data_IF_053863348052
#
_entry.id   IF_053863348052
#
_cell.length_a   1.000
_cell.length_b   1.000
_cell.length_c   1.000
_cell.angle_alpha   90.00
_cell.angle_beta   90.00
_cell.angle_gamma   90.00
#
_symmetry.space_group_name_H-M   'P 1'
#
loop_
_entity.id
_entity.type
_entity.pdbx_description
1 polymer ?
#
# COMPACT_ATOMS: atom_id res chain seq x y z
N UNK A 1 -19.23 -8.12 -9.29
CA UNK A 1 -19.63 -6.54 -9.72
C UNK A 1 -19.10 -5.47 -8.56
N UNK A 2 -18.48 -4.77 -8.18
CA UNK A 2 -18.23 -3.82 -7.45
C UNK A 2 -19.02 -2.66 -7.28
N UNK A 3 -19.71 -2.06 -8.34
CA UNK A 3 -20.40 -1.22 -8.49
C UNK A 3 -21.58 -1.38 -9.58
N UNK A 4 -22.32 -0.38 -9.82
CA UNK A 4 -23.64 -0.30 -10.75
C UNK A 4 -23.63 1.05 -11.51
N UNK A 5 -23.40 1.13 -12.58
CA UNK A 5 -24.21 2.37 -13.40
C UNK A 5 -25.28 2.66 -13.52
N UNK A 6 -26.15 3.53 -12.96
CA UNK A 6 -27.55 4.06 -13.25
C UNK A 6 -27.47 4.79 -14.04
N UNK A 7 -28.12 4.75 -15.03
CA UNK A 7 -28.31 5.13 -16.25
C UNK A 7 -29.62 6.30 -15.79
N UNK A 8 -29.51 8.00 -16.37
CA UNK A 8 -30.21 8.46 -16.96
C UNK A 8 -31.68 8.66 -15.53
N UNK A 9 -31.33 8.40 -14.32
CA UNK A 9 -32.08 8.36 -13.80
C UNK A 9 -31.57 9.16 -12.37
N UNK A 10 -32.19 10.46 -12.42
CA UNK A 10 -31.89 11.48 -11.08
C UNK A 10 -31.70 10.94 -9.39
N UNK A 11 -31.07 10.74 -8.55
CA UNK A 11 -31.20 10.33 -7.26
C UNK A 11 -32.71 10.88 -6.75
N UNK A 12 -33.51 9.73 -5.78
CA UNK A 12 -34.18 10.16 -4.94
C UNK A 12 -34.45 11.19 -4.62
N UNK A 13 -32.93 11.96 -3.93
CA UNK A 13 -32.60 13.08 -3.27
C UNK A 13 -31.26 13.46 -3.94
N UNK A 14 -31.57 15.58 -3.70
CA UNK A 14 -30.06 15.59 -4.15
C UNK A 14 -28.81 15.18 -3.54
N UNK A 15 -27.94 14.61 -4.41
CA UNK A 15 -26.87 13.89 -4.28
C UNK A 15 -25.71 14.63 -4.17
N UNK A 16 -24.75 14.41 -3.45
CA UNK A 16 -23.15 14.95 -4.22
C UNK A 16 -22.44 13.74 -4.07
N UNK A 17 -21.56 13.90 -5.24
CA UNK A 17 -20.33 13.18 -5.29
C UNK A 17 -19.79 13.23 -4.42
N UNK A 18 -19.32 11.53 -3.92
CA UNK A 18 -18.12 11.48 -2.29
C UNK A 18 -16.72 11.93 -2.90
N UNK A 19 -16.69 12.40 -4.15
CA UNK A 19 -14.88 12.26 -4.06
C UNK A 19 -14.62 13.89 -4.58
N UNK A 20 -16.14 14.62 -5.61
CA UNK A 20 -15.68 15.92 -5.42
C UNK A 20 -16.48 16.95 -5.23
N UNK A 21 -17.69 16.51 -4.19
CA UNK A 21 -18.58 17.10 -3.66
C UNK A 21 -19.61 17.94 -4.30
N UNK A 22 -19.49 17.46 -5.92
CA UNK A 22 -20.24 17.96 -6.95
C UNK A 22 -21.50 17.67 -6.97
N UNK A 23 -22.67 18.18 -7.32
CA UNK A 23 -23.99 17.87 -7.51
C UNK A 23 -24.13 16.92 -8.33
N UNK A 24 -24.99 15.75 -8.44
CA UNK A 24 -25.24 14.23 -9.16
C UNK A 24 -26.13 14.75 -10.34
N UNK A 25 -26.17 15.11 -11.46
CA UNK A 25 -27.10 15.51 -12.35
C UNK A 25 -27.83 14.38 -13.05
N UNK A 26 -27.67 13.47 -13.80
CA UNK A 26 -28.00 12.38 -14.58
C UNK A 26 -26.99 11.43 -15.26
N UNK A 27 -27.04 10.63 -14.71
CA UNK A 27 -26.47 9.14 -15.04
C UNK A 27 -25.42 8.86 -13.69
N UNK A 28 -24.97 8.05 -12.58
CA UNK A 28 -24.00 8.02 -11.75
C UNK A 28 -23.67 6.97 -11.53
N UNK A 29 -22.20 6.66 -11.09
CA UNK A 29 -21.99 5.16 -10.21
C UNK A 29 -22.16 5.54 -8.79
N UNK A 30 -22.79 3.94 -8.84
CA UNK A 30 -23.03 3.81 -7.28
C UNK A 30 -22.05 2.26 -6.58
N UNK A 31 -21.29 2.53 -5.34
CA UNK A 31 -20.78 1.83 -4.99
C UNK A 31 -21.87 0.17 -4.22
N UNK A 32 -21.43 -0.55 -4.32
CA UNK A 32 -22.43 -1.56 -3.95
C UNK A 32 -22.81 -1.99 -2.84
N UNK A 33 -21.50 -1.72 -1.79
CA UNK A 33 -21.36 -2.20 -0.33
C UNK A 33 -21.77 -0.76 0.18
N UNK A 34 -21.20 -0.07 -0.26
CA UNK A 34 -21.12 1.41 0.84
C UNK A 34 -22.08 2.39 0.34
N UNK A 35 -23.08 1.91 -0.89
CA UNK A 35 -23.82 2.62 -1.16
C UNK A 35 -23.47 4.46 -1.50
N UNK A 36 -22.23 4.51 -1.24
CA UNK A 36 -21.48 5.96 -2.11
C UNK A 36 -21.88 6.22 -3.41
N UNK A 37 -22.10 7.23 -3.92
CA UNK A 37 -22.55 7.62 -5.21
C UNK A 37 -21.10 8.69 -5.73
N UNK A 38 -20.78 8.26 -7.32
CA UNK A 38 -19.71 9.14 -7.98
C UNK A 38 -20.45 9.41 -9.43
N UNK A 39 -19.80 10.80 -10.06
CA UNK A 39 -20.33 11.27 -11.08
C UNK A 39 -20.20 10.43 -12.41
N UNK A 40 -18.99 9.05 -12.28
CA UNK A 40 -18.77 8.60 -13.39
C UNK A 40 -17.53 8.21 -12.58
N UNK A 41 -16.81 7.05 -13.51
CA UNK A 41 -15.72 5.90 -12.95
C UNK A 41 -14.64 6.31 -12.62
N UNK A 42 -14.06 7.81 -12.98
CA UNK A 42 -12.83 8.19 -11.98
C UNK A 42 -13.22 8.55 -10.43
N UNK A 43 -13.69 9.23 -10.67
CA UNK A 43 -14.76 9.49 -9.41
C UNK A 43 -14.32 8.41 -8.49
N UNK A 44 -15.32 7.34 -9.05
CA UNK A 44 -15.58 6.19 -8.78
C UNK A 44 -14.18 5.47 -8.05
N UNK A 45 -12.85 5.70 -9.05
CA UNK A 45 -11.52 5.02 -8.70
C UNK A 45 -11.01 6.14 -7.70
N UNK A 46 -11.14 7.17 -8.01
CA UNK A 46 -10.24 8.12 -6.48
C UNK A 46 -10.38 8.23 -5.27
N UNK A 47 -12.33 7.71 -5.12
CA UNK A 47 -12.92 7.05 -4.20
C UNK A 47 -12.58 5.93 -3.72
N UNK A 48 -12.49 5.08 -4.19
CA UNK A 48 -11.40 3.72 -3.98
C UNK A 48 -10.39 3.62 -3.52
N UNK A 49 -9.38 4.14 -4.03
CA UNK A 49 -8.06 4.79 -3.63
C UNK A 49 -8.25 5.04 -2.23
N UNK A 50 -8.80 6.64 -1.91
CA UNK A 50 -8.71 7.14 -0.72
C UNK A 50 -9.52 6.16 0.44
N UNK A 51 -10.37 4.90 0.08
CA UNK A 51 -10.68 4.05 0.84
C UNK A 51 -9.56 2.95 1.82
N UNK A 52 -8.38 2.63 0.64
CA UNK A 52 -7.41 1.80 0.09
C UNK A 52 -7.12 2.58 1.28
N UNK A 53 -6.13 3.88 0.82
CA UNK A 53 -5.44 4.86 1.98
C UNK A 53 -6.05 4.82 3.13
N UNK A 54 -7.38 5.17 3.13
CA UNK A 54 -7.76 4.97 4.28
C UNK A 54 -7.80 3.71 5.97
N UNK A 55 -7.77 2.87 5.17
CA UNK A 55 -7.26 1.62 5.58
C UNK A 55 -6.15 1.49 5.95
N UNK A 56 -5.01 2.55 6.12
CA UNK A 56 -4.09 2.71 6.68
C UNK A 56 -4.70 3.48 7.40
N UNK A 57 -3.97 3.24 8.81
CA UNK A 57 -3.84 5.02 9.43
C UNK A 57 -3.50 6.56 9.13
N UNK A 58 -3.99 6.84 8.53
CA UNK A 58 -3.77 7.59 7.95
C UNK A 58 -3.44 8.91 9.15
N UNK A 59 -2.40 9.72 9.11
CA UNK A 59 -2.19 10.62 9.95
C UNK A 59 -3.23 11.51 9.89
N UNK A 60 -4.00 11.85 11.26
CA UNK A 60 -4.98 12.97 11.62
C UNK A 60 -5.19 13.97 10.68
N UNK A 61 -3.64 14.46 10.24
CA UNK A 61 -3.73 15.93 9.45
C UNK A 61 -4.18 15.83 8.25
N UNK A 62 -4.32 14.67 7.18
CA UNK A 62 -5.13 15.08 6.05
C UNK A 62 -6.80 15.20 6.18
N UNK A 63 -7.24 14.50 7.36
CA UNK A 63 -8.89 15.09 7.38
C UNK A 63 -8.90 16.40 7.75
N UNK A 64 -8.03 17.31 8.00
CA UNK A 64 -8.08 18.46 8.04
C UNK A 64 -7.42 19.39 6.95
N UNK A 65 -6.76 19.21 5.92
CA UNK A 65 -7.10 19.63 4.91
C UNK A 65 -5.67 20.15 4.99
N UNK A 66 -4.60 19.76 5.67
CA UNK A 66 -3.39 20.15 5.47
C UNK A 66 -2.44 19.41 4.80
N UNK A 67 -2.00 19.50 3.56
CA UNK A 67 -1.44 18.93 2.81
C UNK A 67 0.21 18.73 2.75
N UNK A 68 0.86 19.46 3.26
CA UNK A 68 2.18 20.49 3.65
C UNK A 68 2.51 18.87 4.90
N UNK A 69 1.35 19.32 6.12
CA UNK A 69 1.46 18.43 7.17
C UNK A 69 1.27 16.92 6.98
N UNK A 70 0.40 16.45 5.80
CA UNK A 70 0.33 15.02 5.68
C UNK A 70 1.50 14.63 5.01
N UNK A 71 1.79 15.17 3.56
CA UNK A 71 3.33 15.03 3.21
C UNK A 71 4.57 14.73 3.96
N UNK A 72 4.52 15.53 4.95
CA UNK A 72 5.77 15.42 6.04
C UNK A 72 5.51 14.09 7.10
N UNK A 73 4.44 13.79 7.26
CA UNK A 73 4.17 12.38 8.32
C UNK A 73 4.35 11.54 6.85
N UNK A 74 3.88 11.43 5.85
CA UNK A 74 4.27 10.51 4.61
C UNK A 74 5.67 9.98 4.68
N UNK A 75 6.74 11.02 4.74
CA UNK A 75 7.75 11.09 4.72
C UNK A 75 8.84 10.19 5.52
N UNK A 76 8.67 10.66 6.55
CA UNK A 76 9.18 10.53 8.13
C UNK A 76 8.36 8.77 8.07
N UNK A 77 7.05 8.24 7.52
CA UNK A 77 7.40 7.09 7.92
C UNK A 77 7.82 6.20 7.08
N UNK A 78 7.96 6.82 5.29
CA UNK A 78 8.96 6.62 4.37
C UNK A 78 10.13 6.27 5.22
N UNK A 79 10.63 7.24 5.60
CA UNK A 79 11.87 7.23 6.34
C UNK A 79 12.32 5.90 7.17
N UNK A 80 11.50 6.03 8.09
CA UNK A 80 11.64 5.03 9.39
C UNK A 80 10.89 3.72 8.58
N UNK A 81 10.44 3.24 7.99
CA UNK A 81 10.54 2.17 7.14
C UNK A 81 11.34 1.89 6.52
N UNK A 82 12.44 2.17 5.42
CA UNK A 82 13.47 2.82 4.60
C UNK A 82 14.49 1.87 5.45
N UNK A 83 14.73 2.65 6.94
CA UNK A 83 15.94 2.02 7.88
C UNK A 83 15.55 0.94 8.69
N UNK A 84 14.13 0.37 8.87
CA UNK A 84 14.06 -0.81 9.36
C UNK A 84 14.24 -1.61 8.29
N UNK A 85 13.90 -1.47 7.22
CA UNK A 85 14.12 -2.53 5.98
C UNK A 85 15.99 -2.36 5.87
N UNK A 86 16.56 -1.48 5.84
CA UNK A 86 17.83 -1.56 5.82
C UNK A 86 18.54 -2.89 6.68
N UNK A 87 18.11 -2.30 7.92
CA UNK A 87 18.76 -3.34 9.44
C UNK A 87 18.12 -4.51 9.22
N UNK A 88 17.01 -4.92 8.66
CA UNK A 88 17.29 -6.24 8.44
C UNK A 88 17.85 -6.90 7.51
N UNK A 89 17.64 -6.31 6.54
CA UNK A 89 18.35 -6.49 5.29
C UNK A 89 19.82 -7.05 5.35
N UNK A 90 20.78 -6.23 6.30
CA UNK A 90 22.28 -6.28 6.97
C UNK A 90 22.25 -7.38 7.73
N UNK A 91 21.39 -7.44 8.61
CA UNK A 91 21.24 -8.90 9.59
C UNK A 91 20.90 -9.87 8.74
N UNK A 92 20.08 -10.08 7.61
CA UNK A 92 19.65 -11.21 6.95
C UNK A 92 21.19 -11.84 5.58
N UNK A 93 21.72 -10.63 5.37
CA UNK A 93 23.21 -11.09 4.53
C UNK A 93 24.08 -11.43 5.38
N UNK A 94 24.22 -10.99 6.52
CA UNK A 94 25.75 -10.85 7.59
C UNK A 94 25.49 -12.67 7.85
N UNK A 95 24.09 -12.97 8.02
CA UNK A 95 23.41 -14.24 8.43
C UNK A 95 23.93 -15.73 7.70
N UNK A 96 23.58 -15.12 6.51
CA UNK A 96 23.76 -15.86 5.34
C UNK A 96 25.12 -15.85 4.83
N UNK A 97 25.95 -15.46 4.70
CA UNK A 97 27.49 -15.29 4.56
C UNK A 97 28.19 -15.78 5.63
N UNK A 98 27.57 -15.60 7.18
CA UNK A 98 28.56 -16.70 8.09
C UNK A 98 28.00 -18.52 7.61
N UNK A 99 26.91 -18.50 7.10
CA UNK A 99 26.54 -19.63 7.24
C UNK A 99 27.06 -20.13 5.74
N UNK A 100 27.12 -19.93 4.72
CA UNK A 100 28.12 -19.85 4.03
C UNK A 100 29.70 -20.37 3.89
N UNK A 101 30.15 -19.61 4.92
CA UNK A 101 31.95 -19.57 5.20
C UNK A 101 31.96 -20.74 6.56
N UNK A 102 31.03 -21.18 7.00
CA UNK A 102 30.99 -22.42 7.57
C UNK A 102 30.97 -23.76 7.06
N UNK A 103 29.93 -23.57 5.68
CA UNK A 103 29.87 -24.93 5.10
C UNK A 103 30.95 -24.93 3.79
N UNK A 104 31.64 -23.70 3.49
CA UNK A 104 32.70 -23.41 2.91
C UNK A 104 34.09 -24.76 3.73
N UNK A 105 33.83 -23.65 5.30
CA UNK A 105 34.86 -24.70 5.60
C UNK A 105 35.27 -26.07 6.04
N UNK A 106 33.62 -26.36 6.35
CA UNK A 106 33.84 -28.03 6.67
C UNK A 106 34.04 -28.49 5.68
N UNK A 107 32.76 -28.12 4.22
CA UNK A 107 33.34 -29.09 3.05
C UNK A 107 34.95 -28.81 2.34
N UNK A 108 35.76 -27.98 3.11
CA UNK A 108 37.30 -27.84 2.59
C UNK A 108 38.28 -29.13 3.61
N UNK A 109 37.57 -29.23 4.91
CA UNK A 109 38.41 -29.97 5.84
C UNK A 109 38.13 -31.26 5.66
N UNK A 110 36.35 -31.91 5.28
CA UNK A 110 36.50 -33.14 4.63
C UNK A 110 37.86 -33.61 3.44
N UNK A 111 37.71 -32.38 2.46
CA UNK A 111 38.18 -32.61 1.14
C UNK A 111 39.94 -33.26 1.45
N UNK A 112 40.34 -32.65 2.41
CA UNK A 112 41.53 -32.47 3.32
C UNK A 112 41.87 -33.72 3.77
N UNK A 113 41.25 -34.23 4.66
CA UNK A 113 41.21 -35.18 5.34
C UNK A 113 40.98 -36.69 4.51
N UNK A 114 40.06 -36.58 3.33
CA UNK A 114 40.32 -37.52 2.62
C UNK A 114 41.44 -38.02 1.40
N UNK A 115 42.13 -36.91 1.43
CA UNK A 115 43.67 -36.83 0.20
C UNK A 115 44.98 -37.28 0.89
N UNK A 116 44.73 -38.19 2.25
CA UNK A 116 45.83 -38.26 3.13
C UNK A 116 46.40 -39.92 2.87
N UNK A 117 45.49 -40.43 2.22
CA UNK A 117 45.92 -42.32 2.50
C UNK A 117 46.16 -42.48 0.92
N UNK A 118 47.81 -42.14 0.42
CA UNK A 118 48.46 -42.96 0.04
C UNK A 118 49.63 -43.01 -0.12
#
# INVERSE_FOLDING_TARGET
MKFVLVNHEPPLRTAACSACSRPIQSGYVRHVRTQLRYCDYDCYRRGELATLLMQWPMPAELAAGNIEAAARSMMEMFAVLSAVSCWSCTIQIWTVARALTGAFLDGRDLITTEGGDT
#
